data_IF_045088665845
#
_entry.id   IF_045088665845
#
_cell.length_a   1.000
_cell.length_b   1.000
_cell.length_c   1.000
_cell.angle_alpha   90.00
_cell.angle_beta   90.00
_cell.angle_gamma   90.00
#
_symmetry.space_group_name_H-M   'P 1'
#
loop_
_entity.id
_entity.type
_entity.pdbx_description
1 polymer ?
#
# COMPACT_ATOMS: atom_id res chain seq x y z
N UNK A 1 -6.01 3.29 -30.97
CA UNK A 1 -6.45 3.75 -29.34
C UNK A 1 -6.87 2.50 -29.04
N UNK A 2 -6.92 2.31 -27.73
CA UNK A 2 -7.90 0.60 -26.98
C UNK A 2 -8.33 1.49 -25.88
N UNK A 3 -9.29 0.43 -25.56
CA UNK A 3 -10.09 0.25 -24.24
C UNK A 3 -9.68 -0.41 -23.21
N UNK A 4 -9.51 0.23 -22.02
CA UNK A 4 -8.67 -0.49 -21.17
C UNK A 4 -9.87 -1.60 -20.25
N UNK A 5 -9.49 -2.83 -19.97
CA UNK A 5 -10.22 -3.67 -19.24
C UNK A 5 -10.77 -3.07 -17.65
N UNK A 6 -9.67 -2.86 -17.51
CA UNK A 6 -10.24 -2.60 -15.64
C UNK A 6 -10.63 -1.12 -15.37
N UNK A 7 -10.38 -0.02 -16.42
CA UNK A 7 -10.77 1.25 -16.01
C UNK A 7 -12.49 1.52 -16.65
N UNK A 8 -12.04 0.94 -17.75
CA UNK A 8 -13.14 1.78 -18.83
C UNK A 8 -12.27 2.19 -19.92
N UNK A 9 -11.11 3.02 -19.58
CA UNK A 9 -10.65 4.42 -20.54
C UNK A 9 -10.25 4.17 -21.41
N UNK A 10 -10.57 4.74 -22.90
CA UNK A 10 -10.19 4.76 -23.94
C UNK A 10 -8.93 5.44 -24.70
N UNK A 11 -7.80 4.92 -23.88
CA UNK A 11 -6.36 5.34 -23.92
C UNK A 11 -5.54 5.24 -25.50
N UNK A 12 -4.50 5.93 -26.27
CA UNK A 12 -3.46 5.46 -26.57
C UNK A 12 -2.97 4.36 -26.33
N UNK A 13 -2.03 3.56 -27.45
CA UNK A 13 -1.52 2.20 -27.53
C UNK A 13 -0.26 2.05 -26.40
N UNK A 14 0.56 3.23 -26.38
CA UNK A 14 1.82 4.29 -25.63
C UNK A 14 1.33 3.60 -24.04
N UNK A 15 0.02 3.54 -23.55
CA UNK A 15 -0.19 3.18 -22.33
C UNK A 15 -0.40 1.88 -21.97
N UNK A 16 -0.43 1.16 -23.28
CA UNK A 16 -0.49 -0.36 -22.79
C UNK A 16 0.94 -1.26 -23.13
N UNK A 17 1.02 -1.28 -21.84
CA UNK A 17 2.40 -1.85 -21.61
C UNK A 17 2.71 -3.42 -22.89
N UNK A 18 4.09 -3.91 -23.60
CA UNK A 18 4.40 -4.80 -23.94
C UNK A 18 4.32 -6.22 -22.78
N UNK A 19 3.78 -7.23 -23.05
CA UNK A 19 4.49 -8.43 -22.45
C UNK A 19 4.48 -9.61 -23.97
N UNK A 20 5.65 -9.97 -23.54
CA UNK A 20 5.99 -10.98 -24.64
C UNK A 20 5.67 -10.93 -26.31
N UNK A 21 5.89 -9.01 -26.46
CA UNK A 21 5.64 -8.49 -27.83
C UNK A 21 3.89 -8.05 -27.95
N UNK A 22 3.32 -8.54 -27.30
CA UNK A 22 1.69 -8.09 -27.28
C UNK A 22 1.08 -7.26 -26.34
N UNK A 23 0.73 -6.11 -26.75
CA UNK A 23 -0.27 -5.20 -25.61
C UNK A 23 -1.19 -5.68 -24.88
N UNK A 24 -0.70 -5.62 -23.49
CA UNK A 24 -1.84 -6.28 -22.32
C UNK A 24 -3.00 -5.17 -22.73
N UNK A 25 -3.95 -6.24 -21.61
CA UNK A 25 -5.39 -5.68 -21.53
C UNK A 25 -5.60 -4.29 -20.70
N UNK A 26 -5.05 -3.92 -19.75
CA UNK A 26 -4.74 -3.78 -18.75
C UNK A 26 -4.24 -2.36 -19.07
N UNK A 27 -4.23 -0.94 -18.83
CA UNK A 27 -3.19 0.02 -19.08
C UNK A 27 -2.08 0.16 -18.19
N UNK A 28 -1.34 0.66 -18.49
CA UNK A 28 0.11 0.71 -17.44
C UNK A 28 -0.50 1.57 -15.60
N UNK A 29 -1.22 2.38 -15.80
CA UNK A 29 -1.61 3.31 -14.59
C UNK A 29 -2.72 2.00 -13.96
N UNK A 30 -3.50 1.32 -13.99
CA UNK A 30 -4.19 0.47 -13.36
C UNK A 30 -3.27 -0.87 -13.05
N UNK A 31 -2.34 -1.08 -13.86
CA UNK A 31 -1.29 -2.34 -13.46
C UNK A 31 -0.33 -1.74 -12.34
N UNK A 32 0.22 -0.30 -12.13
CA UNK A 32 1.16 0.45 -11.27
C UNK A 32 0.12 0.77 -10.34
N UNK A 33 -1.32 0.80 -9.90
CA UNK A 33 -2.01 0.57 -8.67
C UNK A 33 -2.42 -0.54 -8.44
N UNK A 34 -2.45 -1.90 -9.23
CA UNK A 34 -2.20 -3.08 -8.66
C UNK A 34 -0.86 -3.68 -7.73
N UNK A 35 0.11 -3.31 -8.91
CA UNK A 35 0.98 -3.50 -8.17
C UNK A 35 1.44 -2.78 -6.87
N UNK A 36 0.73 -1.20 -6.72
CA UNK A 36 1.18 -0.77 -5.67
C UNK A 36 0.22 -1.79 -4.34
N UNK A 37 -0.81 -1.77 -4.67
CA UNK A 37 -1.62 -2.71 -3.48
C UNK A 37 -1.20 -3.89 -2.86
N UNK A 38 -0.44 -4.63 -4.04
CA UNK A 38 0.10 -5.93 -3.52
C UNK A 38 1.65 -5.90 -2.95
N UNK A 39 2.40 -4.41 -2.87
CA UNK A 39 3.63 -4.15 -2.90
C UNK A 39 3.64 -3.78 -1.38
N UNK A 40 4.56 -4.45 -0.57
CA UNK A 40 4.40 -4.70 1.02
C UNK A 40 4.40 -3.31 1.27
N UNK A 41 3.68 -2.59 2.31
CA UNK A 41 3.78 -1.33 2.32
C UNK A 41 5.05 -1.06 3.41
N UNK A 42 5.71 0.15 2.76
CA UNK A 42 6.86 0.37 4.04
C UNK A 42 6.33 0.78 5.47
N UNK A 43 7.05 -0.33 6.02
CA UNK A 43 6.71 -0.13 7.77
C UNK A 43 6.95 1.73 7.71
N UNK A 44 5.90 1.54 8.69
CA UNK A 44 5.74 2.51 9.52
C UNK A 44 6.71 3.37 10.30
N UNK A 45 6.80 4.23 9.88
CA UNK A 45 8.24 5.14 11.03
C UNK A 45 7.25 5.43 12.81
N UNK A 46 7.90 5.00 13.32
CA UNK A 46 7.46 4.82 15.01
C UNK A 46 7.41 5.97 15.16
N UNK A 47 6.31 6.19 15.38
CA UNK A 47 6.02 8.10 15.70
C UNK A 47 6.64 7.81 18.16
N UNK A 48 7.55 8.57 18.26
CA UNK A 48 7.97 8.74 19.86
C UNK A 48 6.24 9.24 20.33
N UNK A 49 5.78 9.74 20.13
CA UNK A 49 4.63 10.57 20.51
C UNK A 49 3.48 9.38 20.69
N UNK A 50 3.01 8.81 19.98
CA UNK A 50 1.96 7.76 19.42
C UNK A 50 2.84 6.57 20.17
N UNK A 51 3.86 5.72 20.73
CA UNK A 51 4.45 5.18 21.40
C UNK A 51 4.01 5.30 23.04
N UNK A 52 4.68 6.78 23.22
CA UNK A 52 4.65 7.01 24.78
C UNK A 52 2.91 6.94 24.96
N UNK A 53 2.15 7.48 24.41
CA UNK A 53 0.53 7.28 24.14
C UNK A 53 -0.36 5.99 24.74
N UNK A 54 0.35 5.10 23.50
CA UNK A 54 -0.22 3.83 23.52
C UNK A 54 0.47 3.01 24.74
N UNK A 55 2.15 3.16 25.44
CA UNK A 55 2.21 2.84 26.47
C UNK A 55 1.81 3.07 27.69
N UNK A 56 0.91 4.58 27.72
CA UNK A 56 0.14 5.39 29.07
C UNK A 56 -1.14 4.52 28.82
N UNK A 57 -2.03 4.35 27.78
CA UNK A 57 -3.26 3.89 27.57
C UNK A 57 -3.44 2.26 28.27
N UNK A 58 -2.37 1.04 27.59
CA UNK A 58 -1.69 0.27 28.01
C UNK A 58 -1.55 -0.31 29.48
N UNK A 59 -1.22 0.83 30.01
CA UNK A 59 -0.93 0.64 31.29
C UNK A 59 -2.14 1.10 32.46
N UNK A 60 -2.69 1.89 31.99
CA UNK A 60 -4.01 2.82 32.62
C UNK A 60 -5.03 1.68 32.74
N UNK A 61 -5.51 1.04 31.52
CA UNK A 61 -6.69 0.42 31.02
C UNK A 61 -6.75 -1.12 31.37
N UNK A 62 -5.20 -1.21 31.77
CA UNK A 62 -5.11 -2.98 31.88
C UNK A 62 -5.17 -3.57 30.46
N UNK A 63 -4.25 -4.35 30.49
CA UNK A 63 -4.45 -4.91 28.35
C UNK A 63 -4.85 -6.17 28.38
N UNK A 64 -5.44 -6.53 26.90
CA UNK A 64 -4.91 -7.67 26.87
C UNK A 64 -3.76 -8.43 26.95
N UNK A 65 -3.09 -7.29 26.68
CA UNK A 65 -1.27 -8.14 26.89
C UNK A 65 -0.68 -6.89 27.47
N UNK A 66 -0.04 -7.22 29.06
CA UNK A 66 0.95 -6.82 29.68
C UNK A 66 2.55 -5.96 29.31
N UNK A 67 2.53 -6.15 27.93
CA UNK A 67 4.04 -5.37 27.60
C UNK A 67 3.79 -4.19 27.53
N UNK A 68 5.27 -3.28 27.54
CA UNK A 68 4.88 -2.04 26.41
C UNK A 68 5.51 -2.16 25.03
N UNK A 69 4.80 -1.34 24.31
CA UNK A 69 5.26 -1.23 22.75
C UNK A 69 6.84 -0.61 22.66
N UNK A 70 7.73 -1.76 22.02
CA UNK A 70 9.27 -1.56 21.47
C UNK A 70 9.17 0.10 21.57
N UNK A 71 10.24 0.42 22.48
CA UNK A 71 10.82 2.07 22.89
C UNK A 71 11.58 2.17 21.13
N UNK A 72 11.56 3.24 21.18
CA UNK A 72 12.63 4.30 19.99
C UNK A 72 13.98 4.15 20.55
N UNK A 73 14.45 2.91 20.52
CA UNK A 73 16.08 2.90 20.16
C UNK A 73 16.42 3.37 18.96
#
# INVERSE_FOLDING_TARGET
MKTCTKCAARLPLRFFPLVNGKATAACAPCRNTERRLHDPLRPLRRDPLQVRLNNLTNLWHGPVRRVPLRSHA
#
